data_IF_469981690630
#
_entry.id   IF_469981690630
#
_cell.length_a   1.000
_cell.length_b   1.000
_cell.length_c   1.000
_cell.angle_alpha   90.00
_cell.angle_beta   90.00
_cell.angle_gamma   90.00
#
_symmetry.space_group_name_H-M   'P 1'
#
loop_
_entity.id
_entity.type
_entity.pdbx_description
1 polymer ?
#
# COMPACT_ATOMS: atom_id res chain seq x y z
N UNK A 1 -14.21 -1.22 28.00
CA UNK A 1 -12.88 -1.89 27.25
C UNK A 1 -13.47 -1.20 25.77
N UNK A 2 -12.17 -1.02 25.11
CA UNK A 2 -12.20 -0.91 23.88
C UNK A 2 -11.46 -1.11 23.13
N UNK A 3 -11.95 -1.58 21.29
CA UNK A 3 -10.95 -2.07 20.24
C UNK A 3 -10.63 -1.15 19.79
N UNK A 4 -9.23 -0.60 19.24
CA UNK A 4 -8.73 -0.15 18.40
C UNK A 4 -8.39 -1.14 17.05
N UNK A 5 -8.26 -0.91 15.75
CA UNK A 5 -8.08 -2.08 14.23
C UNK A 5 -7.53 -0.88 13.79
N UNK A 6 -6.53 -0.91 13.56
CA UNK A 6 -5.37 -0.46 12.36
C UNK A 6 -5.07 -1.86 11.11
N UNK A 7 -5.90 -0.90 9.67
CA UNK A 7 -5.80 -1.62 8.83
C UNK A 7 -4.78 -1.05 7.66
N UNK A 8 -3.79 -1.60 8.08
CA UNK A 8 -2.22 -1.66 6.99
C UNK A 8 -2.10 -2.35 5.75
N UNK A 9 -1.47 -1.97 4.89
CA UNK A 9 -1.13 -2.85 3.73
C UNK A 9 -0.45 -3.69 3.54
N UNK A 10 0.77 -3.94 4.91
CA UNK A 10 0.99 -5.47 4.99
C UNK A 10 0.57 -6.11 6.05
N UNK A 11 -0.32 -5.31 6.77
CA UNK A 11 -1.34 -6.34 8.11
C UNK A 11 -2.07 -5.35 9.03
N UNK A 12 -3.04 -6.54 9.33
CA UNK A 12 -4.20 -6.37 10.92
C UNK A 12 -3.44 -6.17 11.64
N UNK A 13 -3.11 -4.38 12.62
CA UNK A 13 -3.42 -4.23 14.13
C UNK A 13 -4.68 -4.53 14.57
N UNK A 14 -4.58 -5.13 16.05
CA UNK A 14 -5.70 -4.87 16.96
C UNK A 14 -4.67 -4.66 18.20
N UNK A 15 -5.64 -4.10 18.73
CA UNK A 15 -5.22 -3.50 19.98
C UNK A 15 -6.48 -3.22 20.99
N UNK A 16 -6.44 -3.98 22.48
CA UNK A 16 -7.73 -3.83 23.15
C UNK A 16 -7.11 -2.99 24.45
N UNK A 17 -8.02 -2.03 25.05
CA UNK A 17 -7.92 -0.98 25.86
C UNK A 17 -9.00 -1.67 27.20
N UNK A 18 -8.63 -1.03 27.98
CA UNK A 18 -9.30 -1.15 29.59
C UNK A 18 -9.85 0.53 29.24
N UNK A 19 -10.74 0.17 30.30
CA UNK A 19 -11.74 1.73 30.60
C UNK A 19 -10.55 2.95 31.03
N UNK A 20 -9.15 2.70 31.79
CA UNK A 20 -8.52 3.72 31.63
C UNK A 20 -7.58 3.84 31.12
N UNK A 21 -7.62 3.12 29.26
CA UNK A 21 -7.34 3.82 28.45
C UNK A 21 -5.68 2.96 28.34
N UNK A 22 -5.04 2.43 29.50
CA UNK A 22 -4.24 1.12 29.05
C UNK A 22 -4.50 -0.10 27.79
N UNK A 23 -3.07 -0.31 27.39
CA UNK A 23 -3.27 -1.52 26.88
C UNK A 23 -3.22 -2.88 27.29
N UNK A 24 -4.41 -3.36 27.23
CA UNK A 24 -3.96 -5.18 28.03
C UNK A 24 -3.69 -6.06 26.94
N UNK A 25 -4.10 -5.96 25.58
CA UNK A 25 -3.51 -6.85 24.44
C UNK A 25 -3.61 -6.26 23.28
N UNK A 26 -2.43 -6.71 22.49
CA UNK A 26 -2.21 -6.23 21.03
C UNK A 26 -1.79 -7.32 19.95
N UNK A 27 -2.27 -7.80 19.06
CA UNK A 27 -2.27 -9.19 18.35
C UNK A 27 -1.48 -8.05 16.93
N UNK A 28 -0.90 -8.52 16.06
CA UNK A 28 -0.93 -8.32 14.50
C UNK A 28 -0.44 -9.29 13.94
N UNK A 29 -1.27 -9.27 12.76
CA UNK A 29 -1.77 -10.17 11.78
C UNK A 29 -0.84 -9.88 10.36
N UNK A 30 -0.35 -10.75 9.67
CA UNK A 30 0.39 -10.47 8.41
C UNK A 30 -0.56 -10.44 6.84
N UNK A 31 -0.98 -9.32 5.99
CA UNK A 31 -1.71 -9.67 5.38
C UNK A 31 -0.78 -9.75 4.26
N UNK A 32 -1.19 -10.69 3.24
CA UNK A 32 -0.10 -11.17 1.62
C UNK A 32 -0.65 -10.26 0.97
N UNK A 33 0.18 -9.24 0.28
CA UNK A 33 -0.19 -8.68 -1.11
C UNK A 33 0.10 -9.07 -2.30
N UNK A 34 -0.75 -8.86 -3.10
CA UNK A 34 -0.90 -9.62 -4.48
C UNK A 34 -0.63 -8.48 -5.27
N UNK A 35 0.80 -8.94 -5.92
CA UNK A 35 1.47 -7.96 -7.31
C UNK A 35 1.29 -9.11 -8.67
N UNK A 36 0.35 -9.40 -9.31
CA UNK A 36 0.34 -10.57 -10.09
C UNK A 36 1.09 -9.89 -11.54
N UNK A 37 1.47 -8.26 -11.69
CA UNK A 37 1.96 -8.25 -12.73
C UNK A 37 3.55 -7.13 -12.12
N UNK A 38 4.36 -6.92 -12.81
CA UNK A 38 5.02 -5.70 -12.14
C UNK A 38 4.34 -4.39 -12.81
N UNK A 39 3.58 -3.52 -12.37
CA UNK A 39 3.75 -2.15 -12.69
C UNK A 39 4.00 -1.89 -13.92
N UNK A 40 3.82 -2.31 -15.61
CA UNK A 40 4.57 -1.35 -16.36
C UNK A 40 4.85 -0.19 -16.42
N UNK A 41 6.13 -0.41 -16.68
CA UNK A 41 6.47 1.56 -17.52
C UNK A 41 5.63 1.94 -18.48
N UNK A 42 5.38 3.11 -17.84
CA UNK A 42 4.46 3.81 -19.08
C UNK A 42 5.56 4.00 -20.20
N UNK A 43 5.59 3.06 -20.98
CA UNK A 43 5.85 3.65 -22.29
C UNK A 43 5.22 4.90 -22.99
N UNK A 44 6.27 6.07 -23.05
CA UNK A 44 5.29 7.49 -23.54
C UNK A 44 5.18 6.99 -24.99
N UNK A 45 4.86 6.87 -25.42
CA UNK A 45 4.61 6.88 -26.87
C UNK A 45 5.28 8.34 -27.20
N UNK A 46 6.49 7.80 -28.24
CA UNK A 46 6.97 8.38 -29.23
C UNK A 46 5.65 8.58 -30.35
N UNK A 47 5.16 9.67 -30.56
CA UNK A 47 4.83 10.57 -31.60
C UNK A 47 5.49 11.32 -32.36
N UNK A 48 6.47 10.45 -33.29
CA UNK A 48 7.44 10.60 -34.00
C UNK A 48 7.53 12.17 -34.88
N UNK A 49 8.08 12.97 -34.15
CA UNK A 49 8.49 14.03 -34.82
C UNK A 49 9.41 13.80 -35.91
N UNK A 50 8.50 14.01 -37.30
CA UNK A 50 9.17 13.89 -38.43
C UNK A 50 10.71 14.45 -38.46
N UNK A 51 11.80 13.94 -38.90
CA UNK A 51 12.72 14.41 -39.08
C UNK A 51 13.01 14.92 -40.39
N UNK A 52 12.79 16.30 -40.53
CA UNK A 52 12.89 16.90 -42.15
C UNK A 52 14.56 17.50 -41.63
N UNK A 53 15.42 16.41 -42.29
CA UNK A 53 16.79 16.78 -43.11
C UNK A 53 16.60 17.89 -43.91
N UNK A 54 17.02 19.16 -43.39
CA UNK A 54 17.39 20.05 -43.95
C UNK A 54 19.21 20.43 -44.58
N UNK A 55 19.30 20.14 -45.47
CA UNK A 55 19.83 20.50 -46.47
C UNK A 55 21.05 21.86 -45.79
#
# INVERSE_FOLDING_TARGET
>A
MYIGIDLGTSGVKVILLNEQGEVVAAQTEKLTVSRPHPLGRNKTRNSGGRQLIAQ
#
